data_IF_293966282215
#
_entry.id   IF_293966282215
#
_cell.length_a   1.000
_cell.length_b   1.000
_cell.length_c   1.000
_cell.angle_alpha   90.00
_cell.angle_beta   90.00
_cell.angle_gamma   90.00
#
_symmetry.space_group_name_H-M   'P 1'
#
loop_
_entity.id
_entity.type
_entity.pdbx_description
1 polymer ?
#
# COMPACT_ATOMS: atom_id res chain seq x y z
N UNK A 1 3.52 35.56 11.36
CA UNK A 1 2.78 33.83 10.91
C UNK A 1 1.88 34.12 10.04
N UNK A 2 2.53 33.23 9.23
CA UNK A 2 1.08 32.93 7.76
C UNK A 2 1.13 31.83 7.60
N UNK A 3 -0.18 31.64 8.07
CA UNK A 3 -1.25 30.58 8.38
C UNK A 3 -1.38 30.09 6.73
N UNK A 4 -0.59 29.08 5.95
CA UNK A 4 -1.29 28.75 4.72
C UNK A 4 -2.10 27.83 4.80
N UNK A 5 -3.13 28.20 4.65
CA UNK A 5 -4.23 27.23 4.39
C UNK A 5 -4.39 26.18 3.59
N UNK A 6 -3.73 25.33 3.16
CA UNK A 6 -3.68 24.60 2.06
C UNK A 6 -5.40 24.15 1.61
N UNK A 7 -5.60 25.71 0.84
CA UNK A 7 -7.19 25.62 0.22
C UNK A 7 -6.61 24.95 -1.10
N UNK A 8 -7.55 23.41 -1.21
CA UNK A 8 -7.38 23.16 -2.24
C UNK A 8 -8.13 23.82 -3.34
N UNK A 9 -7.39 24.06 -4.25
CA UNK A 9 -7.85 24.61 -5.67
C UNK A 9 -9.28 23.70 -6.34
N UNK A 10 -10.32 24.16 -6.17
CA UNK A 10 -11.37 23.49 -6.25
C UNK A 10 -11.24 22.80 -8.09
N UNK A 11 -10.76 23.71 -8.83
CA UNK A 11 -10.60 23.13 -10.34
C UNK A 11 -9.35 22.04 -10.54
N UNK A 12 -8.86 21.59 -9.47
CA UNK A 12 -7.88 20.52 -9.43
C UNK A 12 -8.69 19.24 -9.95
N UNK A 13 -8.07 18.19 -11.05
CA UNK A 13 -9.13 17.27 -11.51
C UNK A 13 -9.00 16.27 -10.05
N UNK A 14 -10.25 15.55 -10.01
CA UNK A 14 -10.35 14.59 -8.93
C UNK A 14 -9.11 13.52 -9.01
N UNK A 15 -8.72 12.91 -9.93
CA UNK A 15 -7.54 12.10 -9.84
C UNK A 15 -6.25 12.24 -9.08
N UNK A 16 -5.95 13.55 -9.46
CA UNK A 16 -5.25 14.14 -8.70
C UNK A 16 -5.35 14.33 -7.70
N UNK A 17 -6.22 15.05 -7.18
CA UNK A 17 -7.12 15.56 -5.54
C UNK A 17 -6.88 13.96 -4.71
N UNK A 18 -7.86 12.80 -5.35
CA UNK A 18 -7.29 11.54 -4.78
C UNK A 18 -6.04 10.99 -4.46
N UNK A 19 -5.15 10.80 -5.76
CA UNK A 19 -3.80 10.63 -5.47
C UNK A 19 -2.82 11.38 -4.45
N UNK A 20 -3.15 12.65 -4.54
CA UNK A 20 -2.62 13.80 -3.15
C UNK A 20 -3.13 13.39 -1.91
N UNK A 21 -4.51 12.89 -1.84
CA UNK A 21 -4.96 12.49 -0.62
C UNK A 21 -4.52 11.26 0.28
N UNK A 22 -4.60 10.38 -0.99
CA UNK A 22 -3.56 8.97 -0.62
C UNK A 22 -2.40 9.11 -0.07
N UNK A 23 -1.66 9.47 -1.05
CA UNK A 23 -0.34 10.32 0.01
C UNK A 23 -0.08 10.96 0.76
N UNK A 24 -0.91 11.76 1.38
CA UNK A 24 -0.87 12.35 2.43
C UNK A 24 -1.38 11.43 3.54
N UNK A 25 -2.67 10.35 3.34
CA UNK A 25 -3.06 9.38 4.22
C UNK A 25 -1.52 8.57 4.62
N UNK A 26 -1.05 7.97 3.47
CA UNK A 26 0.06 7.17 3.41
C UNK A 26 1.14 7.59 4.48
N UNK A 27 1.64 8.77 4.38
CA UNK A 27 2.64 9.51 5.32
C UNK A 27 2.01 9.70 6.80
N UNK A 28 0.74 9.54 7.01
CA UNK A 28 0.33 9.75 8.34
C UNK A 28 0.20 8.62 8.93
N UNK A 29 -0.29 7.11 8.33
CA UNK A 29 0.07 6.53 8.63
C UNK A 29 1.62 5.31 9.01
N UNK A 30 2.72 5.98 8.50
CA UNK A 30 3.98 6.05 8.77
C UNK A 30 4.54 6.44 9.97
N UNK A 31 3.82 7.86 10.16
CA UNK A 31 3.96 8.80 11.43
C UNK A 31 3.11 7.90 12.66
N UNK A 32 1.96 7.11 12.62
CA UNK A 32 1.36 6.84 13.52
C UNK A 32 2.34 5.77 14.22
N UNK A 33 2.58 4.56 13.07
CA UNK A 33 3.27 3.18 13.15
C UNK A 33 4.86 3.78 13.87
N UNK A 34 5.47 4.78 13.96
CA UNK A 34 6.72 5.49 14.46
C UNK A 34 6.62 5.20 15.67
N UNK A 35 5.76 5.53 16.42
CA UNK A 35 4.92 6.09 18.10
C UNK A 35 4.01 4.69 18.44
N UNK A 36 3.85 3.76 18.02
CA UNK A 36 2.54 2.68 17.90
C UNK A 36 3.66 1.51 18.79
N UNK A 37 2.49 1.01 19.51
CA UNK A 37 3.00 -0.39 20.43
C UNK A 37 3.08 -1.59 19.03
N UNK A 38 3.62 -2.42 19.00
CA UNK A 38 3.94 -3.27 17.70
C UNK A 38 2.84 -3.89 18.11
N UNK A 39 1.84 -4.64 17.26
CA UNK A 39 0.68 -5.12 16.89
C UNK A 39 0.63 -5.80 15.99
N UNK A 40 0.10 -7.27 15.85
CA UNK A 40 0.18 -8.28 15.15
C UNK A 40 -1.40 -8.20 14.46
N UNK A 41 -2.21 -7.49 14.63
CA UNK A 41 -3.14 -6.96 13.84
C UNK A 41 -2.86 -5.65 12.82
N UNK A 42 -2.98 -5.12 13.74
CA UNK A 42 -2.02 -3.92 12.79
C UNK A 42 -1.18 -4.09 11.72
N UNK A 43 -0.08 -5.09 11.57
CA UNK A 43 1.04 -5.69 10.69
C UNK A 43 -0.12 -6.23 9.87
N UNK A 44 -1.55 -7.01 9.97
CA UNK A 44 -1.92 -7.50 9.20
C UNK A 44 -2.95 -6.63 8.55
N UNK A 45 -3.86 -5.86 8.78
CA UNK A 45 -4.53 -4.68 8.55
C UNK A 45 -3.67 -4.23 7.49
N UNK A 46 -2.38 -3.40 7.98
CA UNK A 46 -1.42 -2.39 7.14
C UNK A 46 -0.93 -3.27 5.71
N UNK A 47 -0.97 -4.69 5.91
CA UNK A 47 -0.25 -5.12 5.41
C UNK A 47 -1.37 -5.16 4.09
N UNK A 48 -2.39 -5.62 3.92
CA UNK A 48 -3.24 -5.88 3.45
C UNK A 48 -4.14 -4.61 2.45
N UNK A 49 -3.56 -3.67 3.60
CA UNK A 49 -3.51 -1.98 2.98
C UNK A 49 -2.76 -2.07 1.80
N UNK A 50 -1.49 -1.95 1.87
CA UNK A 50 -0.44 -1.82 1.07
C UNK A 50 -0.62 -2.98 -0.17
N UNK A 51 -1.06 -4.13 -0.11
CA UNK A 51 -0.98 -4.81 -0.94
C UNK A 51 -1.92 -4.25 -2.05
N UNK A 52 -2.96 -3.70 -1.60
CA UNK A 52 -4.23 -2.93 -2.67
C UNK A 52 -3.92 -1.83 -3.31
N UNK A 53 -3.15 -1.14 -2.16
CA UNK A 53 -2.34 0.18 -3.21
C UNK A 53 -1.13 0.18 -4.00
N UNK A 54 -0.50 -0.98 -3.82
CA UNK A 54 0.33 -1.43 -5.04
C UNK A 54 -0.25 -1.96 -6.10
N UNK A 55 -1.49 -2.23 -5.74
CA UNK A 55 -1.81 -2.77 -7.48
C UNK A 55 -2.93 -1.61 -7.84
N UNK A 56 -3.54 -1.03 -7.27
CA UNK A 56 -3.97 0.22 -7.82
C UNK A 56 -2.85 1.56 -7.88
N UNK A 57 -1.92 1.63 -7.90
CA UNK A 57 -1.19 2.54 -8.09
C UNK A 57 -0.42 1.40 -9.17
N UNK A 58 0.22 0.38 -9.71
CA UNK A 58 0.34 -0.16 -10.90
C UNK A 58 -0.81 -0.24 -11.88
N UNK A 59 -2.01 0.00 -11.51
CA UNK A 59 -3.33 0.66 -12.82
C UNK A 59 -2.77 1.65 -13.27
N UNK A 60 -2.70 2.54 -12.05
CA UNK A 60 -2.55 3.78 -12.72
C UNK A 60 -1.10 4.00 -13.48
N UNK A 61 -0.07 3.67 -13.22
CA UNK A 61 0.65 4.06 -13.92
C UNK A 61 0.65 3.27 -15.46
N UNK A 62 -0.26 2.24 -15.41
CA UNK A 62 -0.88 1.79 -17.26
C UNK A 62 -1.73 2.80 -17.70
N UNK A 63 -2.56 3.58 -17.07
CA UNK A 63 -3.76 4.13 -17.94
C UNK A 63 -2.68 5.68 -17.83
N UNK A 64 -1.71 5.99 -17.21
CA UNK A 64 -0.63 7.10 -17.35
C UNK A 64 0.16 6.69 -18.96
N UNK A 65 0.65 5.56 -18.64
CA UNK A 65 1.84 5.21 -19.64
C UNK A 65 0.78 5.50 -21.29
N UNK A 66 -0.36 4.96 -21.18
CA UNK A 66 -1.32 5.30 -22.37
C UNK A 66 -1.49 6.59 -22.87
N UNK A 67 -1.74 7.13 -21.86
CA UNK A 67 -2.39 8.89 -21.93
C UNK A 67 -1.14 9.62 -22.56
N UNK A 68 0.17 9.14 -22.00
CA UNK A 68 1.65 9.79 -22.14
C UNK A 68 1.63 9.48 -23.61
N UNK A 69 1.56 8.42 -24.07
CA UNK A 69 1.84 7.88 -25.52
C UNK A 69 1.32 8.29 -26.46
N UNK A 70 -0.21 8.84 -26.11
CA UNK A 70 -0.93 9.35 -27.14
C UNK A 70 -0.99 10.58 -26.24
N UNK A 71 -0.25 11.83 -25.96
CA UNK A 71 -0.85 12.67 -25.46
C UNK A 71 -0.84 13.77 -27.13
N UNK A 72 0.87 13.89 -27.55
CA UNK A 72 0.67 14.22 -28.93
C UNK A 72 -0.11 14.05 -30.35
N UNK A 73 -0.84 13.38 -30.05
CA UNK A 73 -1.79 12.69 -31.18
C UNK A 73 -2.89 13.87 -31.31
N UNK A 74 -3.21 14.42 -30.37
CA UNK A 74 -4.10 15.55 -30.55
C UNK A 74 -3.88 16.94 -30.70
N UNK A 75 -2.42 17.33 -29.73
CA UNK A 75 -1.81 18.86 -29.54
C UNK A 75 -0.69 18.62 -29.97
N UNK A 76 -0.69 19.81 -30.65
CA UNK A 76 1.22 20.12 -30.96
C UNK A 76 1.75 20.08 -29.61
N UNK A 77 3.16 19.24 -29.37
CA UNK A 77 4.13 19.26 -28.15
C UNK A 77 5.35 20.12 -28.82
N UNK A 78 6.32 20.37 -27.89
CA UNK A 78 7.62 20.78 -28.27
C UNK A 78 8.68 19.98 -27.18
N UNK A 79 9.96 20.19 -27.26
CA UNK A 79 10.90 19.68 -26.36
C UNK A 79 11.53 20.81 -25.65
N UNK A 80 11.34 21.56 -24.79
CA UNK A 80 11.59 22.70 -24.19
C UNK A 80 13.74 22.73 -24.52
N UNK A 81 14.06 21.30 -24.02
CA UNK A 81 15.52 21.38 -24.79
C UNK A 81 16.15 21.52 -25.80
N UNK A 82 15.21 20.88 -26.79
CA UNK A 82 15.67 21.20 -28.37
C UNK A 82 16.06 20.30 -28.94
N UNK A 83 16.85 19.53 -28.26
CA UNK A 83 17.87 18.14 -28.60
C UNK A 83 16.96 16.84 -28.49
N UNK A 84 15.55 16.38 -28.44
CA UNK A 84 14.81 15.28 -28.61
C UNK A 84 13.83 15.59 -29.37
N UNK A 85 13.42 15.08 -30.18
CA UNK A 85 11.67 14.94 -30.28
C UNK A 85 11.00 14.98 -29.74
N UNK A 86 9.48 15.71 -29.55
CA UNK A 86 8.96 15.71 -28.56
C UNK A 86 8.10 14.30 -27.92
N UNK A 87 8.39 13.05 -29.04
CA UNK A 87 7.19 12.24 -29.68
C UNK A 87 8.41 11.05 -28.84
N UNK A 88 9.45 11.14 -29.23
CA UNK A 88 10.84 9.81 -28.94
C UNK A 88 10.82 10.57 -27.25
N UNK A 89 10.62 11.24 -26.59
CA UNK A 89 10.46 11.82 -24.87
C UNK A 89 9.59 11.18 -24.69
N UNK A 90 8.05 10.99 -25.38
CA UNK A 90 6.96 10.97 -24.72
C UNK A 90 6.75 9.41 -24.73
N UNK A 91 7.40 8.63 -25.74
CA UNK A 91 7.40 7.50 -25.67
C UNK A 91 8.65 6.51 -24.89
N UNK A 92 9.11 7.31 -24.49
CA UNK A 92 10.43 7.21 -23.21
C UNK A 92 9.88 6.73 -22.16
N UNK A 93 9.08 8.07 -21.80
CA UNK A 93 7.88 8.32 -20.73
C UNK A 93 7.13 7.32 -20.29
N UNK A 94 6.37 6.78 -21.37
CA UNK A 94 5.36 6.15 -21.16
C UNK A 94 5.89 4.38 -20.92
N UNK A 95 7.47 3.98 -21.90
CA UNK A 95 7.85 3.17 -21.23
C UNK A 95 8.49 2.87 -19.68
N UNK A 96 9.32 4.09 -19.32
CA UNK A 96 9.38 4.51 -18.00
C UNK A 96 7.90 4.01 -16.69
N UNK A 97 7.07 4.21 -17.42
CA UNK A 97 5.75 4.10 -16.83
C UNK A 97 4.80 2.50 -16.61
N UNK A 98 5.23 1.93 -17.62
CA UNK A 98 5.01 0.65 -18.27
C UNK A 98 6.49 -0.28 -17.14
N UNK A 99 7.71 0.19 -16.52
CA UNK A 99 8.31 -0.48 -15.79
C UNK A 99 8.11 0.07 -14.44
N UNK A 100 7.64 1.61 -14.10
CA UNK A 100 7.17 1.33 -12.79
C UNK A 100 6.22 0.25 -12.64
N UNK A 101 4.94 0.35 -13.41
CA UNK A 101 3.96 -0.75 -13.41
C UNK A 101 4.62 -2.29 -13.05
N UNK A 102 5.59 -2.57 -13.89
CA UNK A 102 5.96 -4.13 -13.68
C UNK A 102 6.70 -4.27 -12.60
N UNK A 103 7.75 -3.02 -11.78
CA UNK A 103 7.94 -3.27 -10.72
C UNK A 103 7.01 -3.04 -9.41
N UNK A 104 5.70 -2.62 -9.36
CA UNK A 104 4.91 -2.12 -8.74
C UNK A 104 4.01 -3.74 -8.06
N UNK A 105 3.86 -4.40 -9.28
CA UNK A 105 3.40 -5.51 -9.34
C UNK A 105 4.46 -6.80 -8.68
N UNK A 106 5.67 -6.20 -9.30
CA UNK A 106 6.79 -7.30 -8.50
C UNK A 106 7.13 -7.05 -6.52
N UNK A 107 6.80 -5.95 -6.57
CA UNK A 107 6.29 -5.27 -5.01
C UNK A 107 5.52 -5.87 -4.10
N UNK A 108 4.33 -5.90 -4.97
CA UNK A 108 3.01 -6.28 -4.70
C UNK A 108 2.95 -7.98 -4.37
N UNK A 109 3.75 -8.57 -4.80
CA UNK A 109 3.82 -10.13 -5.17
C UNK A 109 4.37 -10.65 -3.47
N UNK A 110 5.84 -9.28 -3.28
CA UNK A 110 6.93 -9.59 -2.10
C UNK A 110 5.63 -9.04 -0.57
N UNK A 111 5.11 -7.92 -0.73
CA UNK A 111 3.83 -8.13 -0.07
C UNK A 111 2.78 -8.99 0.16
N UNK A 112 2.70 -9.87 -0.35
CA UNK A 112 1.63 -11.02 -0.52
C UNK A 112 2.38 -11.62 0.43
N UNK A 113 3.44 -12.33 -0.36
CA UNK A 113 4.35 -13.27 0.88
C UNK A 113 4.81 -12.87 2.03
N UNK A 114 4.57 -11.20 2.42
CA UNK A 114 4.49 -10.90 3.72
C UNK A 114 3.72 -11.63 4.19
N UNK A 115 1.90 -10.72 3.74
CA UNK A 115 1.08 -11.04 4.39
C UNK A 115 0.96 -12.59 5.08
N UNK A 116 0.74 -13.40 3.93
CA UNK A 116 0.83 -14.85 3.97
C UNK A 116 1.70 -15.42 5.28
N UNK A 117 3.04 -15.38 5.31
CA UNK A 117 3.30 -15.10 6.40
C UNK A 117 3.04 -15.03 7.48
N UNK A 118 2.60 -13.75 8.09
CA UNK A 118 2.56 -13.16 9.36
C UNK A 118 0.86 -13.77 9.49
N UNK A 119 0.07 -14.01 8.88
CA UNK A 119 -1.10 -14.68 9.09
C UNK A 119 -1.16 -16.10 9.57
N UNK A 120 -0.10 -16.92 9.59
CA UNK A 120 0.30 -18.16 10.70
C UNK A 120 1.01 -17.53 11.80
N UNK A 121 1.14 -16.48 12.29
CA UNK A 121 1.53 -16.53 13.68
C UNK A 121 0.79 -15.86 14.47
N UNK A 122 0.87 -16.87 15.37
CA UNK A 122 -0.73 -16.20 16.52
C UNK A 122 0.31 -15.84 17.35
N UNK A 123 -0.40 -15.42 18.65
CA UNK A 123 -0.27 -14.33 19.73
C UNK A 123 -0.44 -15.24 20.60
N UNK A 124 0.32 -16.09 22.11
CA UNK A 124 -0.50 -16.42 22.84
C UNK A 124 -0.77 -15.17 24.33
N UNK A 125 -1.74 -15.62 24.68
CA UNK A 125 -2.47 -14.38 25.42
C UNK A 125 -1.15 -14.97 26.88
N UNK A 126 -0.68 -13.63 27.59
CA UNK A 126 -0.42 -14.31 28.81
C UNK A 126 -1.14 -15.17 29.21
N UNK A 127 -0.81 -16.65 29.95
CA UNK A 127 -1.08 -16.96 30.41
C UNK A 127 -1.96 -16.41 31.97
N UNK A 128 -3.02 -16.90 31.76
CA UNK A 128 -3.76 -16.09 33.43
C UNK A 128 -3.66 -17.79 34.09
N UNK A 129 -2.49 -17.44 34.91
CA UNK A 129 -2.13 -18.42 35.66
C UNK A 129 -3.20 -18.74 36.84
N UNK A 130 -4.85 -19.05 36.18
CA UNK A 130 -5.66 -19.98 36.88
C UNK A 130 -5.13 -21.19 36.77
N UNK A 131 -4.27 -21.12 38.17
CA UNK A 131 -4.79 -22.95 38.51
C UNK A 131 -5.93 -23.37 39.00
N UNK A 132 -5.69 -24.39 38.56
CA UNK A 132 -7.26 -25.24 39.48
C UNK A 132 -8.53 -26.10 38.15
N UNK A 133 -8.07 -26.74 37.35
CA UNK A 133 -9.49 -27.18 37.58
C UNK A 133 -8.93 -28.97 37.94
N UNK A 134 -9.63 -29.48 38.69
CA UNK A 134 -9.12 -30.61 39.74
C UNK A 134 -10.51 -32.02 39.01
N UNK A 135 -10.68 -31.75 38.23
CA UNK A 135 -11.43 -32.80 37.24
C UNK A 135 -10.88 -33.75 36.79
N UNK A 136 -9.21 -33.84 36.78
CA UNK A 136 -9.00 -35.21 36.11
C UNK A 136 -8.65 -36.60 37.06
N UNK A 137 -8.31 -35.86 38.75
CA UNK A 137 -7.91 -36.49 39.63
C UNK A 137 -8.84 -37.59 40.03
N UNK A 138 -10.26 -37.31 39.66
CA UNK A 138 -11.32 -38.01 40.42
C UNK A 138 -12.24 -38.95 39.21
N UNK A 139 -11.88 -38.73 37.70
CA UNK A 139 -12.28 -39.69 36.93
C UNK A 139 -11.63 -40.99 36.74
N UNK A 140 -10.64 -40.98 37.72
CA UNK A 140 -9.63 -42.14 37.18
C UNK A 140 -9.85 -42.91 38.89
N UNK A 141 -10.37 -42.54 39.50
CA UNK A 141 -10.87 -43.52 40.95
C UNK A 141 -12.26 -44.60 40.64
N UNK A 142 -12.60 -44.19 39.54
CA UNK A 142 -14.33 -45.15 39.00
C UNK A 142 -14.11 -46.02 38.15
N UNK A 143 -13.10 -46.59 37.49
CA UNK A 143 -13.17 -47.30 36.45
C UNK A 143 -12.62 -48.89 37.30
N UNK A 144 -12.29 -48.52 38.38
CA UNK A 144 -11.28 -49.68 39.10
C UNK A 144 -12.12 -50.67 39.96
N UNK A 145 -13.40 -50.54 40.11
CA UNK A 145 -14.40 -51.44 40.78
C UNK A 145 -15.52 -52.10 39.97
#
# INVERSE_FOLDING_TARGET
>A
MNTHTNTHDPDTPEAVREAAAGAKAWRASVRAQRTAVPDHADFYAMTADVVDTLAAAAGLAEVMAWQVAHYGDTRPVYDDTGVVDPRERLDAAAMDLHELAASLRSAHRIANTFWSRISHIGVDAPADDSATDSTDAQLRAEVTR
#
